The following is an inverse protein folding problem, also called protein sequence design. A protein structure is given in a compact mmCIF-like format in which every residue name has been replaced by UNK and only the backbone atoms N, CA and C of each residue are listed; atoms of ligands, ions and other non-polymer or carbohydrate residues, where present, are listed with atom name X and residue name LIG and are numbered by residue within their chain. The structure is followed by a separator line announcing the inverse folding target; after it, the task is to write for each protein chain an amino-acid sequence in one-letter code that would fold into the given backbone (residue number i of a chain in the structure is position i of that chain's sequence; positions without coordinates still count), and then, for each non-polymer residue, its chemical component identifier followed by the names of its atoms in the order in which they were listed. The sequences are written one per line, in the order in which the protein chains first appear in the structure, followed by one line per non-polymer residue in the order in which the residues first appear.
data_IF_188915455098
#
_entry.id   IF_188915455098
#
_cell.length_a   1.000
_cell.length_b   1.000
_cell.length_c   1.000
_cell.angle_alpha   90.00
_cell.angle_beta   90.00
_cell.angle_gamma   90.00
#
_symmetry.space_group_name_H-M   'P 1'
#
loop_
_entity.id
_entity.type
_entity.pdbx_description
1 polymer ?
#
# COMPACT_ATOMS: atom_id res chain seq x y z
N UNK A 1 -6.70 -1.65 24.26
CA UNK A 1 -7.62 -0.58 22.83
C UNK A 1 -6.65 -1.52 21.59
N UNK A 2 -8.36 -2.06 20.47
CA UNK A 2 -8.27 -2.68 19.36
C UNK A 2 -7.43 -2.11 18.18
N UNK A 3 -6.25 -2.52 18.02
CA UNK A 3 -5.36 -2.19 16.41
C UNK A 3 -6.11 -1.62 15.73
N UNK A 4 -6.38 -0.65 14.81
CA UNK A 4 -7.13 -0.86 13.02
C UNK A 4 -6.04 -0.70 12.47
N UNK A 5 -6.01 -2.17 11.28
CA UNK A 5 -5.64 -2.34 10.32
C UNK A 5 -5.90 -1.56 9.30
N UNK A 6 -5.53 -0.84 8.52
CA UNK A 6 -6.15 -0.50 6.85
C UNK A 6 -5.72 -1.18 5.72
N UNK A 7 -6.69 -1.23 4.71
CA UNK A 7 -6.28 -1.61 3.23
C UNK A 7 -5.72 0.19 2.34
N UNK A 8 -5.53 0.21 1.95
CA UNK A 8 -4.82 1.41 1.09
C UNK A 8 -5.22 1.48 -0.04
N UNK A 9 -5.51 1.96 -1.04
CA UNK A 9 -5.20 2.32 -2.42
C UNK A 9 -3.42 2.94 -3.00
N UNK A 10 -3.28 2.49 -3.96
CA UNK A 10 -1.77 3.26 -3.96
C UNK A 10 -1.57 3.99 -5.16
N UNK A 11 -3.06 4.24 -5.77
CA UNK A 11 -3.07 5.06 -6.93
C UNK A 11 -3.71 6.47 -6.10
N UNK A 12 -5.43 6.58 -5.13
CA UNK A 12 -5.55 7.62 -5.23
C UNK A 12 -5.46 7.52 -3.35
N UNK A 13 -5.28 6.97 -2.73
CA UNK A 13 -4.57 6.78 -1.32
C UNK A 13 -6.12 6.92 -0.32
N UNK A 14 -7.13 6.24 -0.92
CA UNK A 14 -8.05 6.31 0.03
C UNK A 14 -7.84 5.10 0.66
N UNK A 15 -8.17 5.33 1.85
CA UNK A 15 -8.11 4.27 2.85
C UNK A 15 -9.26 3.59 3.22
N UNK A 16 -9.37 2.06 3.84
CA UNK A 16 -10.64 1.29 4.10
C UNK A 16 -9.82 0.61 5.74
N UNK A 17 -11.01 0.72 6.94
CA UNK A 17 -10.66 -0.66 7.22
C UNK A 17 -10.58 -1.78 6.80
N UNK A 18 -9.59 -2.92 7.42
CA UNK A 18 -9.36 -4.13 6.81
C UNK A 18 -10.74 -5.30 7.37
N UNK A 19 -11.42 -4.79 8.35
CA UNK A 19 -12.69 -5.60 8.68
C UNK A 19 -13.99 -5.07 7.40
N UNK A 20 -13.27 -4.08 6.75
CA UNK A 20 -14.23 -3.88 5.72
C UNK A 20 -14.12 -5.31 4.52
N UNK A 21 -15.27 -5.43 3.91
CA UNK A 21 -15.35 -5.91 2.64
C UNK A 21 -14.74 -5.57 1.78
N UNK A 22 -14.17 -4.81 1.08
CA UNK A 22 -13.80 -3.99 0.20
C UNK A 22 -11.67 -4.66 -0.18
N UNK A 23 -11.70 -4.94 -0.97
CA UNK A 23 -10.37 -5.68 -1.35
C UNK A 23 -9.99 -4.30 -2.87
N UNK A 24 -11.08 -3.80 -2.93
CA UNK A 24 -10.71 -3.17 -4.82
C UNK A 24 -11.28 -1.43 -4.28
N UNK A 25 -10.22 -0.45 -4.90
CA UNK A 25 -11.00 0.71 -4.42
C UNK A 25 -12.12 1.41 -5.35
N UNK A 26 -13.02 1.76 -4.76
CA UNK A 26 -14.27 2.42 -5.06
C UNK A 26 -13.89 3.14 -6.25
N UNK A 27 -12.97 3.93 -5.62
CA UNK A 27 -12.36 5.11 -7.12
C UNK A 27 -12.24 4.81 -8.22
N UNK A 28 -11.29 3.92 -8.27
CA UNK A 28 -9.94 3.61 -9.62
C UNK A 28 -10.34 2.06 -9.94
N UNK A 29 -10.79 1.15 -9.44
CA UNK A 29 -11.00 -0.12 -9.60
C UNK A 29 -9.67 -1.11 -9.26
N UNK A 30 -8.59 -0.19 -8.28
CA UNK A 30 -7.00 -0.50 -8.04
C UNK A 30 -7.23 -1.95 -6.93
N UNK A 31 -6.27 -3.49 -6.76
CA UNK A 31 -6.27 -3.45 -5.21
C UNK A 31 -5.73 -2.83 -3.91
N UNK A 32 -6.42 -2.76 -3.30
CA UNK A 32 -5.87 -1.97 -2.26
C UNK A 32 -4.76 -2.73 -1.38
N UNK A 33 -3.66 -2.50 -0.86
CA UNK A 33 -2.71 -2.86 0.08
C UNK A 33 -2.90 -2.90 1.20
N UNK A 34 -3.11 -4.05 1.75
CA UNK A 34 -3.35 -4.18 3.36
C UNK A 34 -1.36 -4.38 3.82
N UNK A 35 -0.60 -4.75 3.04
CA UNK A 35 0.70 -4.75 4.00
C UNK A 35 2.13 -4.21 2.96
N UNK A 36 3.15 -3.36 3.21
CA UNK A 36 4.05 -2.72 2.64
C UNK A 36 4.44 -4.44 1.32
N UNK A 37 4.11 -3.57 0.20
CA UNK A 37 4.33 -4.56 -0.65
C UNK A 37 5.90 -4.81 -0.61
N UNK A 38 7.01 -3.98 -0.12
CA UNK A 38 8.46 -4.45 -0.08
C UNK A 38 8.63 -5.45 0.95
N UNK A 39 8.24 -4.94 2.59
CA UNK A 39 8.60 -5.60 3.68
C UNK A 39 7.82 -5.66 4.74
N UNK A 40 6.28 -6.45 4.16
CA UNK A 40 4.86 -7.31 4.38
C UNK A 40 4.64 -6.30 5.46
N UNK A 41 5.39 -5.16 6.19
CA UNK A 41 4.61 -4.72 7.71
C UNK A 41 2.97 -4.58 7.02
N UNK A 42 2.59 -4.42 8.38
CA UNK A 42 0.59 -3.86 7.98
C UNK A 42 0.59 -2.20 8.28
N UNK A 43 -0.02 -2.16 7.34
CA UNK A 43 -0.81 -0.60 7.28
C UNK A 43 -1.72 -0.32 8.52
N UNK A 44 -1.26 0.37 9.22
CA UNK A 44 -1.83 1.29 10.98
C UNK A 44 -2.57 2.02 11.05
N UNK A 45 -2.38 2.97 9.83
CA UNK A 45 -3.31 4.69 9.83
C UNK A 45 -3.54 4.71 8.68
N UNK A 46 -4.68 5.07 8.28
CA UNK A 46 -5.24 5.76 6.68
C UNK A 46 -4.27 6.47 6.52
N UNK A 47 -3.59 7.66 6.55
CA UNK A 47 -2.51 8.65 6.15
C UNK A 47 -1.42 7.95 6.10
N UNK A 48 -1.12 6.82 6.02
CA UNK A 48 0.48 6.57 5.51
C UNK A 48 0.30 6.72 4.47
N UNK A 49 1.37 7.38 3.65
CA UNK A 49 1.84 7.39 2.64
C UNK A 49 3.30 6.40 2.43
N UNK A 50 4.12 6.54 3.68
CA UNK A 50 5.59 5.83 3.43
C UNK A 50 5.55 4.91 4.23
N UNK A 51 6.02 3.50 4.04
CA UNK A 51 5.79 2.20 5.19
C UNK A 51 7.13 2.72 6.61
N UNK A 52 6.37 2.70 7.65
CA UNK A 52 6.80 3.42 8.47
C UNK A 52 8.15 2.22 9.18
N UNK A 53 8.48 1.19 8.19
CA UNK A 53 9.99 0.43 8.24
C UNK A 53 10.73 0.16 7.51
N UNK A 54 10.48 0.42 6.16
CA UNK A 54 11.52 0.62 4.73
C UNK A 54 11.54 1.76 4.31
N UNK A 55 10.82 2.67 4.51
CA UNK A 55 10.84 4.00 3.85
C UNK A 55 9.88 4.00 2.62
N UNK A 56 9.41 2.50 1.75
CA UNK A 56 8.55 2.48 0.38
C UNK A 56 7.90 3.55 0.56
N UNK A 57 7.57 3.92 -0.47
CA UNK A 57 6.31 5.13 -0.79
C UNK A 57 5.39 4.23 -1.62
N UNK A 58 3.98 4.25 -0.58
CA UNK A 58 2.98 3.14 -1.20
C UNK A 58 2.44 3.52 -2.53
N UNK A 59 2.99 4.50 -3.17
CA UNK A 59 2.83 4.94 -4.30
C UNK A 59 3.13 4.20 -5.53
N UNK A 60 3.99 3.81 -5.00
CA UNK A 60 5.36 3.15 -6.02
C UNK A 60 4.80 2.32 -7.09
N UNK A 61 3.95 1.52 -6.34
CA UNK A 61 3.03 1.00 -7.63
C UNK A 61 1.97 1.42 -8.49
N UNK A 62 2.29 2.61 -8.50
CA UNK A 62 1.41 3.35 -9.98
C UNK A 62 2.29 3.11 -11.13
N UNK A 63 3.38 2.52 -11.21
CA UNK A 63 4.26 2.44 -12.51
C UNK A 63 4.43 0.97 -13.01
N UNK A 64 3.68 0.07 -12.16
CA UNK A 64 3.37 -1.38 -12.64
C UNK A 64 2.92 -1.41 -14.22
N UNK A 65 2.49 -0.42 -14.73
CA UNK A 65 2.06 -0.77 -16.15
C UNK A 65 3.08 0.09 -17.28
N UNK A 66 4.58 0.14 -16.83
CA UNK A 66 5.22 0.86 -17.54
C UNK A 66 6.97 -0.14 -16.68
N UNK A 67 7.04 -0.83 -16.88
CA UNK A 67 8.60 -1.33 -16.50
C UNK A 67 9.02 -1.28 -15.02
N UNK A 68 9.04 -2.50 -13.96
CA UNK A 68 9.98 -2.13 -12.79
C UNK A 68 10.96 -3.11 -13.06
N UNK A 69 11.93 -3.42 -13.48
CA UNK A 69 13.22 -4.49 -13.24
C UNK A 69 13.48 -4.12 -11.97
N UNK A 70 13.57 -4.68 -11.23
CA UNK A 70 14.34 -4.30 -9.65
C UNK A 70 15.75 -5.12 -9.85
N UNK A 71 16.26 -3.90 -10.50
CA UNK A 71 17.86 -4.09 -10.43
C UNK A 71 18.11 -3.37 -9.00
N UNK A 72 18.62 -4.37 -7.95
CA UNK A 72 18.99 -3.63 -6.97
C UNK A 72 20.81 -3.31 -7.41
N UNK A 73 20.47 -2.20 -7.54
CA UNK A 73 21.99 -1.25 -6.53
C UNK A 73 22.14 -2.11 -5.14
N UNK A 74 23.40 -2.24 -4.80
CA UNK A 74 24.87 -1.86 -5.06
C UNK A 74 25.65 -3.29 -4.54
N UNK A 75 27.12 -3.32 -5.02
CA UNK A 75 27.85 -2.57 -5.16
C UNK A 75 29.38 -3.93 -4.90
#
# INVERSE_FOLDING_TARGET
MKETLYRLCPRCFRAVPVHSGEHFCANDGQKLLERCPKCQTPIKSPYFRFCVRCGLEYSWLKTQNLQVGFKVAEG
#
